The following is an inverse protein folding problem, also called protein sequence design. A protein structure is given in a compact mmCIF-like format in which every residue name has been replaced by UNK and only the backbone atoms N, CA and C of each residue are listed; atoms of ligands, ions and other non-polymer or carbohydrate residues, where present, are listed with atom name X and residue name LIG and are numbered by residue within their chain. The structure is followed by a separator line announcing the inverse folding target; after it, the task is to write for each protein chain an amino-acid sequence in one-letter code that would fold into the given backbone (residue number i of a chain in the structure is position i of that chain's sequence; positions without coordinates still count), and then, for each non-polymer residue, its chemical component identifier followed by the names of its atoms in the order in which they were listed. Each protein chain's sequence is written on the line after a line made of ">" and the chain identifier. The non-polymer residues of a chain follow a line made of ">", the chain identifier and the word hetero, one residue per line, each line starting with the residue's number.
data_IF_038017666273
#
_entry.id   IF_038017666273
#
_cell.length_a   1.000
_cell.length_b   1.000
_cell.length_c   1.000
_cell.angle_alpha   90.00
_cell.angle_beta   90.00
_cell.angle_gamma   90.00
#
_symmetry.space_group_name_H-M   'P 1'
#
loop_
_entity.id
_entity.type
_entity.pdbx_description
1 polymer ?
#
# COMPACT_ATOMS: atom_id res chain seq x y z
N UNK A 1 3.61 -21.04 -10.75
CA UNK A 1 3.18 -19.93 -9.47
C UNK A 1 3.83 -18.77 -9.26
N UNK A 2 4.71 -18.52 -10.89
CA UNK A 2 5.13 -17.39 -10.69
C UNK A 2 4.51 -16.21 -10.57
N UNK A 3 3.20 -16.30 -11.53
CA UNK A 3 2.42 -15.05 -12.44
C UNK A 3 1.54 -14.68 -11.38
N UNK A 4 1.44 -15.52 -10.17
CA UNK A 4 0.92 -14.99 -9.10
C UNK A 4 1.45 -14.21 -7.88
N UNK A 5 2.88 -14.84 -7.59
CA UNK A 5 4.19 -13.72 -6.50
C UNK A 5 4.11 -12.63 -7.79
N UNK A 6 4.48 -13.18 -9.15
CA UNK A 6 4.49 -11.53 -9.47
C UNK A 6 3.47 -10.26 -9.66
N UNK A 7 2.27 -11.05 -9.95
CA UNK A 7 1.40 -9.75 -9.55
C UNK A 7 0.87 -9.37 -8.49
N UNK A 8 1.28 -10.13 -7.35
CA UNK A 8 1.25 -9.70 -5.77
C UNK A 8 2.35 -8.81 -5.51
N UNK A 9 3.90 -8.79 -5.95
CA UNK A 9 4.94 -8.33 -6.21
C UNK A 9 4.38 -6.32 -6.79
N UNK A 10 3.89 -6.80 -7.83
CA UNK A 10 3.33 -5.50 -8.59
C UNK A 10 2.81 -4.83 -8.17
N UNK A 11 1.46 -5.64 -7.42
CA UNK A 11 0.83 -4.62 -6.48
C UNK A 11 1.37 -4.10 -5.33
N UNK A 12 1.89 -4.46 -4.76
CA UNK A 12 2.74 -4.48 -3.33
C UNK A 12 4.11 -2.86 -4.29
N UNK A 13 4.32 -2.67 -4.78
CA UNK A 13 5.30 -1.78 -5.94
C UNK A 13 4.01 -0.61 -5.95
N UNK A 14 3.15 -0.68 -6.58
CA UNK A 14 2.23 -0.07 -6.94
C UNK A 14 1.46 1.08 -5.78
N UNK A 15 1.02 0.26 -4.84
CA UNK A 15 0.61 0.92 -3.54
C UNK A 15 2.00 1.48 -3.18
N UNK A 16 3.17 1.10 -2.88
CA UNK A 16 4.57 2.23 -2.30
C UNK A 16 4.39 3.57 -3.15
N UNK A 17 3.80 2.94 -4.24
CA UNK A 17 4.44 4.52 -5.85
C UNK A 17 3.18 5.22 -5.48
N UNK A 18 1.75 5.02 -5.29
CA UNK A 18 0.82 5.73 -4.89
C UNK A 18 0.91 6.79 -3.58
N UNK A 19 1.42 5.55 -2.43
CA UNK A 19 1.09 6.30 -1.28
C UNK A 19 2.75 6.92 -0.63
N UNK A 20 3.90 6.36 -1.62
CA UNK A 20 4.74 6.68 -1.05
C UNK A 20 5.73 7.90 -1.84
N UNK A 21 5.10 8.17 -2.44
CA UNK A 21 5.97 9.46 -3.73
C UNK A 21 5.85 10.74 -2.90
N UNK A 22 7.05 11.31 -3.29
CA UNK A 22 7.16 12.84 -2.47
C UNK A 22 7.02 13.55 -3.74
N UNK A 23 7.72 14.62 -3.40
CA UNK A 23 7.74 15.90 -4.29
C UNK A 23 9.19 15.86 -4.70
N UNK A 24 8.95 16.41 -6.19
CA UNK A 24 10.06 15.64 -7.34
C UNK A 24 10.40 13.92 -7.70
N UNK A 25 9.65 13.31 -7.50
CA UNK A 25 9.10 11.93 -8.08
C UNK A 25 10.08 10.92 -7.15
N UNK A 26 10.69 11.16 -6.14
CA UNK A 26 11.24 9.88 -5.41
C UNK A 26 9.89 9.49 -4.82
N UNK A 27 10.30 7.86 -4.57
CA UNK A 27 9.41 6.86 -4.08
C UNK A 27 10.24 6.56 -2.78
N UNK A 28 9.29 6.87 -1.60
CA UNK A 28 9.70 6.15 -0.50
C UNK A 28 8.99 4.95 -0.36
N UNK A 29 10.00 4.06 -0.51
CA UNK A 29 8.82 2.54 -0.06
C UNK A 29 8.08 2.34 1.40
N UNK A 30 9.11 3.11 1.94
CA UNK A 30 9.03 2.37 3.89
C UNK A 30 7.89 3.34 4.51
N UNK A 31 7.65 4.35 4.14
CA UNK A 31 6.39 5.34 4.13
C UNK A 31 5.21 5.14 3.20
N UNK A 32 5.19 4.60 1.73
CA UNK A 32 4.33 4.28 1.12
C UNK A 32 3.76 2.75 1.32
N UNK A 33 4.52 1.82 1.91
CA UNK A 33 4.14 0.71 2.77
C UNK A 33 3.15 0.92 4.17
N UNK A 34 3.50 1.77 4.72
CA UNK A 34 3.36 2.02 6.26
C UNK A 34 1.81 2.73 6.20
N UNK A 35 2.05 3.57 5.11
CA UNK A 35 0.62 4.75 4.55
C UNK A 35 -0.62 3.29 3.80
N UNK A 36 -0.13 2.64 3.09
CA UNK A 36 -1.11 2.34 2.32
C UNK A 36 -1.87 0.66 3.00
N UNK A 37 -0.81 0.05 4.23
CA UNK A 37 -1.00 -1.35 4.85
C UNK A 37 -1.91 -0.10 6.30
N UNK A 38 -1.55 1.01 6.61
CA UNK A 38 -2.11 1.44 7.74
C UNK A 38 -3.97 1.89 6.98
N UNK A 39 -4.10 2.53 6.15
CA UNK A 39 -5.10 2.53 5.10
C UNK A 39 -5.96 1.72 4.74
N UNK A 40 -5.20 0.81 4.43
CA UNK A 40 -6.35 -0.96 4.21
C UNK A 40 -7.16 -1.31 5.80
N UNK A 41 -6.30 -1.09 6.82
CA UNK A 41 -6.79 -1.55 7.62
C UNK A 41 -7.52 -1.05 8.52
N UNK A 42 -7.52 0.24 8.46
CA UNK A 42 -8.34 1.92 9.50
C UNK A 42 -9.68 1.39 8.76
N UNK A 43 -9.45 1.81 7.23
CA UNK A 43 -10.76 2.10 6.22
C UNK A 43 -11.81 0.44 6.60
N UNK A 44 -11.01 -1.06 6.95
CA UNK A 44 -11.58 -1.84 7.07
C UNK A 44 -12.26 -1.59 8.54
N UNK A 45 -11.38 -1.46 9.84
CA UNK A 45 -11.75 -1.00 10.91
C UNK A 45 -13.52 0.08 10.92
N UNK A 46 -13.31 1.36 10.05
CA UNK A 46 -14.10 1.98 10.15
C UNK A 46 -15.78 1.26 9.57
N UNK A 47 -15.35 0.36 8.24
CA UNK A 47 -16.86 0.12 7.80
C UNK A 47 -17.14 -1.11 8.92
N UNK A 48 -16.02 -2.24 9.63
CA UNK A 48 -17.27 -2.76 10.33
C UNK A 48 -17.56 -1.82 11.84
N UNK A 49 -17.28 -0.41 11.83
CA UNK A 49 -18.22 0.20 12.83
C UNK A 49 -17.40 1.01 14.50
N UNK A 50 -18.17 0.41 15.16
CA UNK A 50 -17.27 0.49 16.82
C UNK A 50 -17.57 -1.10 16.77
N UNK A 51 -16.32 -1.52 17.15
CA UNK A 51 -16.02 -3.11 18.11
C UNK A 51 -16.69 -2.95 19.57
#
# INVERSE_FOLDING_TARGET
>A
MDQRLFGIMTAIHENCVENGTEAGGFVNYVNGANIAGFKKVATAMLEQGIL
#
